data_IF_228439867332
#
_entry.id   IF_228439867332
#
_cell.length_a   1.000
_cell.length_b   1.000
_cell.length_c   1.000
_cell.angle_alpha   90.00
_cell.angle_beta   90.00
_cell.angle_gamma   90.00
#
_symmetry.space_group_name_H-M   'P 1'
#
loop_
_entity.id
_entity.type
_entity.pdbx_description
1 polymer ?
#
# COMPACT_ATOMS: atom_id res chain seq x y z
N UNK A 1 1.90 -0.94 33.46
CA UNK A 1 0.80 -0.34 32.25
C UNK A 1 1.54 -0.20 30.60
N UNK A 2 0.83 -0.88 29.83
CA UNK A 2 1.41 -0.37 28.14
C UNK A 2 1.10 1.14 27.91
N UNK A 3 2.18 2.01 27.60
CA UNK A 3 1.77 3.20 26.99
C UNK A 3 0.84 3.17 25.88
N UNK A 4 -0.32 3.72 25.69
CA UNK A 4 -1.25 3.82 24.30
C UNK A 4 -0.12 4.43 22.97
N UNK A 5 0.42 3.95 22.60
CA UNK A 5 0.55 4.67 20.97
C UNK A 5 -0.54 5.36 20.50
N UNK A 6 -0.01 6.79 20.13
CA UNK A 6 -0.71 7.57 19.36
C UNK A 6 -0.97 7.12 17.92
N UNK A 7 -2.17 7.47 17.70
CA UNK A 7 -2.90 6.17 16.20
C UNK A 7 -2.10 7.39 15.56
N UNK A 8 -1.14 6.47 14.40
CA UNK A 8 -0.70 7.26 13.53
C UNK A 8 -1.68 8.13 12.32
N UNK A 9 -1.60 9.12 12.21
CA UNK A 9 -2.31 10.08 10.60
C UNK A 9 -2.88 9.44 9.70
N UNK A 10 -3.42 9.62 9.01
CA UNK A 10 -3.41 9.41 7.29
C UNK A 10 -2.74 10.15 7.16
N UNK A 11 -1.79 9.24 6.25
CA UNK A 11 -0.72 9.91 5.01
C UNK A 11 -0.97 9.68 3.57
N UNK A 12 -0.94 10.40 2.60
CA UNK A 12 -0.59 10.28 1.39
C UNK A 12 0.51 9.58 0.51
N UNK A 13 0.68 8.52 -0.15
CA UNK A 13 1.50 7.76 -0.84
C UNK A 13 1.76 8.02 -2.25
N UNK A 14 2.69 8.37 -2.85
CA UNK A 14 2.53 8.36 -4.35
C UNK A 14 3.36 7.16 -5.32
N UNK A 15 2.42 6.82 -5.92
CA UNK A 15 3.47 5.74 -6.96
C UNK A 15 3.29 6.17 -8.45
N UNK A 16 4.57 6.39 -9.55
CA UNK A 16 4.69 6.49 -10.63
C UNK A 16 4.78 5.28 -11.32
N UNK A 17 3.36 5.41 -12.47
CA UNK A 17 3.60 4.46 -13.56
C UNK A 17 3.50 4.78 -14.74
N UNK A 18 4.76 4.56 -15.57
CA UNK A 18 5.10 5.50 -16.57
C UNK A 18 4.96 7.32 -16.93
N UNK A 19 4.56 7.57 -17.72
CA UNK A 19 3.69 9.50 -16.92
C UNK A 19 3.22 9.97 -15.76
N UNK A 20 2.38 8.56 -15.58
CA UNK A 20 1.23 8.72 -14.93
C UNK A 20 1.38 8.87 -13.08
N UNK A 21 0.77 9.89 -12.11
CA UNK A 21 1.27 9.60 -10.80
C UNK A 21 -0.54 8.95 -10.48
N UNK A 22 -0.19 8.09 -9.62
CA UNK A 22 -1.48 7.45 -8.30
C UNK A 22 -1.01 8.05 -6.93
N UNK A 23 -1.75 8.49 -6.78
CA UNK A 23 -2.22 8.97 -5.23
C UNK A 23 -3.02 7.52 -4.32
N UNK A 24 -2.47 7.43 -3.19
CA UNK A 24 -3.02 6.41 -2.37
C UNK A 24 -2.96 6.60 -0.91
N UNK A 25 -4.20 6.54 -0.13
CA UNK A 25 -4.18 7.14 1.69
C UNK A 25 -3.95 5.78 1.67
N UNK A 26 -3.08 5.78 3.05
CA UNK A 26 -2.73 4.97 3.96
C UNK A 26 -2.40 5.34 5.59
N UNK A 27 -2.64 4.81 6.79
CA UNK A 27 -1.55 4.97 7.64
C UNK A 27 0.01 4.30 7.77
N UNK A 28 0.05 3.58 6.89
CA UNK A 28 1.09 2.52 6.31
C UNK A 28 1.67 2.58 4.61
N UNK A 29 2.64 2.48 4.48
CA UNK A 29 2.90 2.28 3.24
C UNK A 29 2.52 0.85 2.58
N UNK A 30 2.12 -0.30 3.18
CA UNK A 30 1.71 -1.04 3.10
C UNK A 30 0.05 -1.24 2.93
N UNK A 31 -0.53 -0.30 3.36
CA UNK A 31 -2.15 -0.54 3.66
C UNK A 31 -2.46 0.18 2.13
N UNK A 32 -1.47 1.30 1.59
CA UNK A 32 -1.42 2.16 0.10
C UNK A 32 -1.43 0.94 -0.59
N UNK A 33 0.13 0.17 -0.68
CA UNK A 33 -0.08 -0.39 -1.70
C UNK A 33 -1.27 -1.96 -2.03
N UNK A 34 -1.80 -2.26 -0.41
CA UNK A 34 -2.96 -2.85 -0.73
C UNK A 34 -4.25 -2.30 -1.66
N UNK A 35 -4.13 -1.35 -1.50
CA UNK A 35 -4.87 -0.32 -2.14
C UNK A 35 -4.34 -0.26 -3.85
N UNK A 36 -3.54 -0.12 -3.82
CA UNK A 36 -2.59 -0.24 -5.31
C UNK A 36 -3.00 -1.38 -6.27
N UNK A 37 -3.09 -2.65 -5.39
CA UNK A 37 -3.19 -4.32 -5.75
C UNK A 37 -4.66 -4.10 -6.28
N UNK A 38 -5.06 -4.07 -5.39
CA UNK A 38 -6.96 -3.82 -5.84
C UNK A 38 -7.26 -3.37 -6.58
N UNK A 39 -6.73 -2.32 -7.52
CA UNK A 39 -6.77 -1.87 -8.83
C UNK A 39 -6.03 -1.93 -10.00
N UNK A 40 -5.14 -3.04 -9.57
CA UNK A 40 -4.52 -4.39 -10.68
C UNK A 40 -2.69 -3.81 -10.69
N UNK A 41 -2.56 -3.17 -10.08
CA UNK A 41 -0.80 -2.81 -9.99
C UNK A 41 0.03 -4.07 -9.22
N UNK A 42 0.93 -4.51 -10.08
CA UNK A 42 1.57 -5.84 -9.55
C UNK A 42 2.88 -5.05 -9.15
N UNK A 43 3.55 -4.34 -9.97
CA UNK A 43 4.81 -3.62 -9.28
C UNK A 43 4.35 -2.58 -8.45
N UNK A 44 4.66 -2.39 -7.42
CA UNK A 44 3.98 -0.72 -7.27
C UNK A 44 4.98 -0.34 -6.35
N UNK A 45 5.25 0.57 -6.37
CA UNK A 45 6.58 1.75 -6.22
C UNK A 45 5.82 2.93 -5.17
N UNK A 46 5.69 2.96 -4.00
CA UNK A 46 4.97 3.57 -2.77
C UNK A 46 6.20 4.94 -2.49
N UNK A 47 5.87 6.28 -2.39
CA UNK A 47 6.60 7.29 -1.72
C UNK A 47 5.88 8.09 -0.67
N UNK A 48 5.87 8.26 0.00
CA UNK A 48 5.48 9.20 1.24
C UNK A 48 5.67 10.51 0.79
N UNK A 49 4.39 11.07 0.29
CA UNK A 49 4.27 12.56 0.27
C UNK A 49 4.40 13.69 1.08
N UNK A 50 5.71 14.52 1.31
CA UNK A 50 6.10 15.44 2.03
C UNK A 50 6.71 14.88 2.99
N UNK A 51 7.34 13.84 2.61
CA UNK A 51 8.31 13.23 3.83
C UNK A 51 9.89 13.11 2.94
N UNK A 52 10.74 13.57 3.68
CA UNK A 52 11.82 13.52 3.42
C UNK A 52 12.76 12.84 4.94
N UNK A 53 13.89 11.94 4.81
CA UNK A 53 14.93 11.68 5.18
C UNK A 53 15.57 12.72 6.21
N UNK A 54 16.20 12.47 6.66
CA UNK A 54 17.19 13.60 7.96
C UNK A 54 17.95 14.04 7.02
N UNK A 55 18.87 13.17 5.94
CA UNK A 55 19.67 13.05 4.79
C UNK A 55 19.13 13.97 3.33
N UNK A 56 17.83 14.01 3.19
CA UNK A 56 17.23 15.10 2.42
C UNK A 56 16.62 13.69 1.55
N UNK A 57 16.75 12.73 1.70
CA UNK A 57 16.67 11.35 0.31
C UNK A 57 15.02 11.15 1.06
N UNK A 58 14.34 10.75 -0.48
CA UNK A 58 13.30 9.72 -0.48
C UNK A 58 13.25 8.33 0.04
N UNK A 59 12.09 7.87 0.70
CA UNK A 59 12.05 6.54 0.62
C UNK A 59 11.12 6.00 -0.22
N UNK A 60 11.86 5.22 -1.25
CA UNK A 60 10.40 4.68 -2.18
C UNK A 60 10.14 3.35 -1.66
N UNK A 61 8.98 2.47 -1.25
CA UNK A 61 9.05 0.81 -0.91
C UNK A 61 8.54 0.64 -2.14
N UNK A 62 9.38 -0.49 -1.75
CA UNK A 62 8.96 -1.44 -3.68
C UNK A 62 7.90 -2.78 -2.56
N UNK A 63 7.09 -2.84 -3.79
CA UNK A 63 5.90 -4.25 -2.76
C UNK A 63 5.80 -4.85 -4.54
N UNK A 64 5.17 -5.83 -3.96
CA UNK A 64 4.80 -7.18 -4.91
C UNK A 64 3.33 -7.39 -4.97
N UNK A 65 1.85 -7.01 -5.37
CA UNK A 65 0.89 -6.75 -5.56
C UNK A 65 0.21 -8.16 -6.47
N UNK A 66 -0.43 -8.83 -5.54
CA UNK A 66 -1.60 -10.15 -6.90
C UNK A 66 -2.64 -9.97 -6.22
N UNK A 67 -3.49 -10.23 -7.01
CA UNK A 67 -5.35 -10.21 -6.50
C UNK A 67 -5.35 -12.11 -6.19
N UNK A 68 -6.04 -12.26 -5.40
CA UNK A 68 -6.24 -14.02 -5.41
C UNK A 68 -7.86 -14.00 -4.98
N UNK A 69 -8.59 -14.95 -6.03
CA UNK A 69 -10.21 -15.59 -5.74
C UNK A 69 -10.04 -16.18 -4.27
N UNK A 70 -10.77 -15.80 -3.38
CA UNK A 70 -10.83 -16.69 -2.03
C UNK A 70 -12.46 -16.63 -2.18
N UNK A 71 -12.84 -18.06 -1.66
CA UNK A 71 -14.12 -18.52 -0.72
C UNK A 71 -14.45 -17.50 0.05
N UNK A 72 -15.81 -17.21 0.00
CA UNK A 72 -16.50 -16.94 1.06
C UNK A 72 -15.88 -17.16 2.56
N UNK A 73 -16.03 -16.59 3.77
CA UNK A 73 -16.15 -17.17 5.10
C UNK A 73 -17.58 -17.71 5.27
N UNK A 74 -17.09 -19.01 5.83
CA UNK A 74 -19.04 -19.44 6.34
C UNK A 74 -19.99 -18.44 7.37
N UNK A 75 -19.74 -17.28 7.60
CA UNK A 75 -20.08 -16.30 8.45
C UNK A 75 -20.50 -15.02 7.75
N UNK A 76 -20.55 -15.03 6.24
CA UNK A 76 -20.70 -14.31 4.94
C UNK A 76 -22.06 -14.11 4.91
N UNK A 77 -22.59 -12.55 4.89
CA UNK A 77 -23.78 -12.56 4.49
C UNK A 77 -24.20 -13.19 3.26
N UNK A 78 -25.64 -12.72 3.02
CA UNK A 78 -26.34 -14.17 1.75
C UNK A 78 -25.97 -13.09 0.82
N UNK A 79 -25.97 -11.41 0.82
CA UNK A 79 -25.63 -10.36 -0.20
C UNK A 79 -24.30 -10.84 -0.74
N UNK A 80 -23.23 -11.42 -0.55
CA UNK A 80 -22.05 -11.19 -0.62
C UNK A 80 -21.54 -13.01 -1.77
N UNK A 81 -21.10 -12.39 -3.00
CA UNK A 81 -20.70 -13.32 -3.89
C UNK A 81 -19.54 -14.57 -2.91
N UNK A 82 -19.91 -15.48 -3.59
CA UNK A 82 -19.33 -17.10 -3.42
C UNK A 82 -17.62 -16.97 -3.18
N UNK A 83 -17.07 -15.98 -4.32
CA UNK A 83 -15.67 -15.77 -4.19
C UNK A 83 -15.84 -14.18 -4.31
N UNK A 84 -14.75 -14.17 -3.63
CA UNK A 84 -14.03 -12.14 -2.67
C UNK A 84 -12.50 -12.16 -3.77
N UNK A 85 -12.67 -11.10 -3.75
CA UNK A 85 -11.02 -10.40 -4.55
C UNK A 85 -10.25 -10.46 -3.47
N UNK A 86 -9.38 -11.03 -2.95
CA UNK A 86 -8.34 -10.67 -1.74
C UNK A 86 -6.87 -9.86 -2.43
N UNK A 87 -6.86 -9.09 -1.97
CA UNK A 87 -5.41 -8.37 -2.23
C UNK A 87 -4.42 -8.78 -1.38
N UNK A 88 -3.31 -9.25 -1.83
CA UNK A 88 -2.11 -9.83 -1.44
C UNK A 88 -0.63 -8.57 -1.64
N UNK A 89 -0.04 -8.53 -0.82
CA UNK A 89 1.17 -7.45 -1.12
C UNK A 89 2.26 -8.06 -0.59
N UNK A 90 3.33 -8.69 -1.06
CA UNK A 90 4.67 -8.90 -0.80
C UNK A 90 5.86 -7.47 -1.03
N UNK A 91 6.36 -7.08 0.62
CA UNK A 91 7.27 -6.12 0.35
C UNK A 91 8.79 -6.87 -0.33
N UNK A 92 9.09 -6.00 -1.31
CA UNK A 92 10.55 -6.40 -1.87
C UNK A 92 11.82 -6.16 -1.52
N UNK A 93 11.31 -4.62 -1.11
CA UNK A 93 12.47 -3.48 -0.30
C UNK A 93 12.03 -2.44 -0.04
N UNK A 94 13.69 -1.50 0.05
CA UNK A 94 13.03 0.00 -0.07
C UNK A 94 14.08 0.90 -0.35
N UNK A 95 14.00 1.24 -1.13
CA UNK A 95 15.32 2.13 -2.10
C UNK A 95 14.95 3.39 -1.73
N UNK A 96 16.57 4.37 -1.38
CA UNK A 96 16.39 6.02 -1.00
C UNK A 96 17.09 6.46 -2.42
N UNK A 97 16.55 7.18 -2.48
CA UNK A 97 16.93 8.50 -3.93
C UNK A 97 16.81 9.92 -3.46
N UNK A 98 18.22 10.96 -3.68
CA UNK A 98 17.98 11.79 -3.55
C UNK A 98 17.33 12.96 -4.50
N UNK A 99 17.07 12.40 -5.73
CA UNK A 99 15.97 12.83 -6.59
C UNK A 99 14.91 12.21 -7.42
N UNK A 100 14.35 12.77 -7.64
CA UNK A 100 12.76 11.84 -8.07
C UNK A 100 12.75 11.94 -9.67
#
# INVERSE_FOLDING_TARGET
MAKKRKKAGMKNYVMKKGKELHVFTGRTPRQAALKAATRGFSGIELRERGRRNADGTYSIHIFSGSVSMVSKPDNAPDWLPAKIKKPVVKKKGVNRVKKI
#
